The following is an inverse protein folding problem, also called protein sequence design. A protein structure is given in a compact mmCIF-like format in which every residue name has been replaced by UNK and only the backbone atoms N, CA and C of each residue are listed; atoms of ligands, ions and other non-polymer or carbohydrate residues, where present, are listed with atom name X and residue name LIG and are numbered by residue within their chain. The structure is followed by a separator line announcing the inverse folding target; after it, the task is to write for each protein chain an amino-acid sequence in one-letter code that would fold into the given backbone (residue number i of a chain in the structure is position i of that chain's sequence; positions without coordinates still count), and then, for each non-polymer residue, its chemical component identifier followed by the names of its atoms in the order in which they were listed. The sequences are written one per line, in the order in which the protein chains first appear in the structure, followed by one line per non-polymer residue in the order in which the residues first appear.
data_IF_326340207735
#
_entry.id   IF_326340207735
#
_cell.length_a   1.000
_cell.length_b   1.000
_cell.length_c   1.000
_cell.angle_alpha   90.00
_cell.angle_beta   90.00
_cell.angle_gamma   90.00
#
_symmetry.space_group_name_H-M   'P 1'
#
loop_
_entity.id
_entity.type
_entity.pdbx_description
1 polymer ?
#
# COMPACT_ATOMS: atom_id res chain seq x y z
N UNK A 1 12.69 2.38 -2.24
CA UNK A 1 11.91 2.57 -3.12
C UNK A 1 12.03 4.07 -3.81
N UNK A 2 13.11 4.84 -3.74
CA UNK A 2 13.37 6.28 -3.98
C UNK A 2 13.00 6.12 -5.62
N UNK A 3 13.48 4.92 -5.91
CA UNK A 3 13.05 5.83 -7.81
C UNK A 3 11.58 4.99 -8.33
N UNK A 4 10.48 4.82 -7.84
CA UNK A 4 9.44 4.65 -7.72
C UNK A 4 8.26 6.07 -8.47
N UNK A 5 8.48 7.49 -7.87
CA UNK A 5 8.24 8.19 -8.54
C UNK A 5 8.85 8.94 -10.33
N UNK A 6 9.70 8.45 -9.96
CA UNK A 6 10.81 8.59 -11.75
C UNK A 6 10.34 7.46 -12.70
N UNK A 7 10.05 6.60 -11.85
CA UNK A 7 10.22 5.09 -13.09
C UNK A 7 7.85 5.47 -13.34
N UNK A 8 7.75 5.92 -12.19
CA UNK A 8 6.14 5.74 -12.89
C UNK A 8 5.55 7.21 -13.41
N UNK A 9 6.37 7.91 -13.33
CA UNK A 9 6.73 9.30 -14.36
C UNK A 9 4.88 9.72 -14.29
N UNK A 10 4.75 10.25 -15.39
CA UNK A 10 3.29 10.74 -15.27
C UNK A 10 1.93 9.46 -15.91
N UNK A 11 2.38 8.19 -15.79
CA UNK A 11 1.89 6.82 -16.22
C UNK A 11 0.60 6.59 -14.68
N UNK A 12 -0.66 5.96 -14.86
CA UNK A 12 -1.38 5.30 -14.06
C UNK A 12 -0.72 4.37 -13.21
N UNK A 13 -0.05 3.31 -14.22
CA UNK A 13 0.84 2.08 -13.67
C UNK A 13 2.00 1.69 -13.95
N UNK A 14 2.87 0.98 -13.65
CA UNK A 14 4.08 1.06 -14.13
C UNK A 14 4.55 -0.87 -13.01
N UNK A 15 4.94 -1.36 -14.04
CA UNK A 15 5.36 -3.09 -13.57
C UNK A 15 7.19 -2.68 -12.87
N UNK A 16 7.44 -3.26 -11.83
CA UNK A 16 8.28 -2.87 -10.87
C UNK A 16 8.74 -3.52 -10.10
N UNK A 17 10.23 -3.54 -10.06
CA UNK A 17 10.50 -4.83 -8.54
C UNK A 17 11.04 -3.75 -7.57
N UNK A 18 10.41 -3.57 -6.05
CA UNK A 18 10.26 -2.74 -5.41
C UNK A 18 11.24 -3.58 -4.15
N UNK A 19 11.84 -2.68 -3.09
CA UNK A 19 12.70 -2.97 -1.88
C UNK A 19 12.09 -2.24 -0.71
N UNK A 20 11.50 -2.80 0.27
CA UNK A 20 11.20 -1.97 0.82
C UNK A 20 11.19 -2.81 2.85
N UNK A 21 10.39 -2.29 3.50
CA UNK A 21 10.13 -2.70 5.13
C UNK A 21 8.48 -2.85 5.10
N UNK A 22 8.37 -4.28 5.62
CA UNK A 22 6.76 -4.41 5.65
C UNK A 22 6.41 -3.70 6.58
N UNK A 23 5.98 -2.83 6.61
CA UNK A 23 5.46 -1.96 8.16
C UNK A 23 4.05 -2.71 8.92
N UNK A 24 3.29 -3.64 7.83
CA UNK A 24 2.03 -3.65 8.88
C UNK A 24 1.81 -4.81 7.74
N UNK A 25 0.62 -6.03 8.35
CA UNK A 25 0.49 -7.37 7.31
C UNK A 25 -0.60 -7.57 7.93
N UNK A 26 -1.53 -8.15 7.00
CA UNK A 26 -2.96 -9.11 7.70
C UNK A 26 -2.72 -9.81 8.10
N UNK A 27 -3.55 -9.61 9.74
CA UNK A 27 -3.68 -10.74 10.77
C UNK A 27 -4.30 -11.58 10.87
N UNK A 28 -5.48 -11.62 9.81
CA UNK A 28 -6.18 -12.40 9.67
C UNK A 28 -5.55 -13.66 8.86
N UNK A 29 -5.36 -13.71 7.56
CA UNK A 29 -4.97 -14.40 6.65
C UNK A 29 -3.39 -13.65 6.24
N UNK A 30 -2.77 -12.63 6.23
CA UNK A 30 -1.84 -12.81 5.52
C UNK A 30 -2.03 -11.81 3.64
N UNK A 31 -3.26 -11.71 3.39
CA UNK A 31 -3.49 -11.35 1.74
C UNK A 31 -3.18 -10.09 1.54
N UNK A 32 -2.34 -9.32 2.91
CA UNK A 32 -2.34 -8.16 2.24
C UNK A 32 -0.83 -7.48 3.32
N UNK A 33 -0.03 -6.51 2.56
CA UNK A 33 1.05 -5.65 3.89
C UNK A 33 0.95 -4.37 3.14
N UNK A 34 1.16 -3.35 4.14
CA UNK A 34 1.89 -2.53 3.88
C UNK A 34 3.16 -2.06 4.22
N UNK A 35 3.52 -1.63 2.96
CA UNK A 35 5.39 -1.52 2.94
C UNK A 35 4.98 0.65 2.72
N UNK A 36 6.37 1.51 4.02
CA UNK A 36 6.54 2.96 3.40
C UNK A 36 7.21 2.87 2.38
N UNK A 37 6.55 3.92 1.27
CA UNK A 37 7.50 4.73 0.06
C UNK A 37 8.55 5.48 0.77
N UNK A 38 9.55 5.95 -0.42
CA UNK A 38 10.24 6.51 -0.26
C UNK A 38 10.20 8.14 0.60
N UNK A 39 9.27 8.32 0.44
CA UNK A 39 8.10 10.11 1.01
C UNK A 39 7.57 9.92 2.67
N UNK A 40 7.37 8.49 2.77
CA UNK A 40 7.23 7.94 4.36
C UNK A 40 5.95 8.13 4.12
N UNK A 41 5.08 7.51 3.06
CA UNK A 41 3.87 7.13 2.94
C UNK A 41 3.29 5.97 2.93
N UNK A 42 2.75 5.21 3.23
CA UNK A 42 2.20 4.17 3.54
C UNK A 42 1.85 3.53 1.73
N UNK A 43 2.17 2.17 1.62
CA UNK A 43 1.65 1.68 0.37
C UNK A 43 1.08 0.82 0.71
N UNK A 44 -0.78 0.29 0.27
CA UNK A 44 -0.95 -1.09 0.41
C UNK A 44 -0.48 -2.31 -0.83
N UNK A 45 0.15 -3.06 -0.66
CA UNK A 45 0.43 -4.16 -1.57
C UNK A 45 -0.27 -5.68 -1.48
N UNK A 46 -1.31 -5.88 -1.86
CA UNK A 46 -2.43 -6.87 -2.17
C UNK A 46 -2.11 -8.12 -3.36
N UNK A 47 -2.11 -9.03 -3.07
CA UNK A 47 -1.39 -10.53 -3.93
C UNK A 47 -2.84 -10.59 -5.01
N UNK A 48 -2.91 -9.99 -6.32
CA UNK A 48 -3.51 -10.87 -7.35
C UNK A 48 -4.17 -12.31 -7.27
N UNK A 49 -5.35 -11.60 -7.16
CA UNK A 49 -6.46 -12.86 -7.13
C UNK A 49 -6.48 -14.13 -5.79
N UNK A 50 -5.89 -13.29 -4.60
CA UNK A 50 -5.23 -14.46 -3.47
C UNK A 50 -4.72 -14.87 -3.65
N UNK A 51 -3.79 -15.07 -4.92
CA UNK A 51 -2.74 -15.89 -5.53
C UNK A 51 -1.85 -16.97 -4.49
N UNK A 52 -1.57 -15.96 -3.84
CA UNK A 52 -0.66 -16.36 -2.29
C UNK A 52 -0.74 -15.47 -1.15
N UNK A 53 -0.40 -16.15 0.19
CA UNK A 53 -0.25 -15.22 1.43
C UNK A 53 1.20 -15.21 2.11
N UNK A 54 1.23 -14.51 2.87
CA UNK A 54 2.58 -13.99 3.41
C UNK A 54 2.56 -14.02 4.78
N UNK A 55 3.61 -14.79 5.20
CA UNK A 55 3.59 -15.32 6.69
C UNK A 55 3.36 -14.05 7.91
N UNK A 56 2.42 -13.72 8.67
CA UNK A 56 2.30 -12.66 10.07
C UNK A 56 2.90 -12.51 10.42
N UNK A 57 3.76 -13.10 10.76
CA UNK A 57 5.18 -12.18 11.20
C UNK A 57 6.27 -11.87 10.10
N UNK A 58 5.45 -11.26 9.00
CA UNK A 58 6.14 -10.61 8.25
C UNK A 58 6.47 -9.02 8.64
N UNK A 59 5.47 -8.60 9.26
CA UNK A 59 5.94 -7.71 9.94
C UNK A 59 7.41 -7.05 10.35
N UNK A 60 8.26 -5.85 9.88
CA UNK A 60 9.66 -5.26 10.26
C UNK A 60 10.67 -6.46 9.28
N UNK A 61 9.97 -7.17 8.50
CA UNK A 61 11.19 -7.75 7.83
C UNK A 61 11.19 -7.15 6.45
N UNK A 62 12.41 -6.92 5.81
CA UNK A 62 12.97 -6.29 4.71
C UNK A 62 12.20 -7.36 3.37
N UNK A 63 11.01 -7.14 2.94
CA UNK A 63 10.97 -7.47 1.48
C UNK A 63 10.99 -6.98 0.28
N UNK A 64 11.15 -8.10 -0.51
CA UNK A 64 11.27 -7.59 -2.08
C UNK A 64 10.62 -7.88 -2.92
N UNK A 65 9.13 -6.68 -3.49
CA UNK A 65 7.83 -7.53 -4.22
C UNK A 65 8.31 -7.21 -5.65
N UNK A 66 8.21 -7.95 -6.65
CA UNK A 66 7.61 -8.13 -7.96
C UNK A 66 6.02 -7.62 -8.12
N UNK A 67 5.80 -6.66 -9.38
CA UNK A 67 4.50 -6.52 -9.70
C UNK A 67 3.97 -4.80 -10.41
N UNK A 68 2.82 -4.10 -10.07
CA UNK A 68 2.21 -3.60 -10.59
C UNK A 68 2.01 -2.61 -9.72
N UNK A 69 2.95 -1.00 -9.75
CA UNK A 69 2.33 0.13 -8.92
C UNK A 69 1.24 0.79 -9.53
N UNK A 70 -0.04 0.90 -9.13
CA UNK A 70 -0.58 2.06 -9.55
C UNK A 70 -0.83 3.62 -8.77
N UNK A 71 -1.12 4.49 -9.43
CA UNK A 71 -2.03 5.29 -9.14
C UNK A 71 -3.37 4.93 -8.68
N UNK A 72 -3.98 5.38 -7.48
CA UNK A 72 -5.95 5.10 -7.23
C UNK A 72 -6.09 6.98 -6.45
N UNK A 73 -6.98 7.42 -7.04
CA UNK A 73 -7.64 8.33 -6.53
C UNK A 73 -8.46 7.71 -5.31
N UNK A 74 -8.55 7.90 -4.17
CA UNK A 74 -9.49 7.98 -3.24
C UNK A 74 -10.25 9.20 -2.96
N UNK A 75 -11.77 9.06 -3.31
CA UNK A 75 -12.63 10.01 -3.39
C UNK A 75 -12.77 10.43 -1.91
N UNK A 76 -13.03 12.07 -1.32
CA UNK A 76 -13.38 12.62 -0.30
C UNK A 76 -14.33 11.52 0.80
N UNK A 77 -15.79 10.83 0.06
CA UNK A 77 -16.62 10.23 0.90
C UNK A 77 -15.70 8.98 1.57
N UNK A 78 -15.15 7.91 0.30
CA UNK A 78 -14.50 6.35 0.64
C UNK A 78 -13.26 7.21 1.62
N UNK A 79 -12.46 8.39 1.71
CA UNK A 79 -11.92 8.96 2.74
C UNK A 79 -12.41 9.06 4.16
N UNK A 80 -13.40 9.07 4.21
CA UNK A 80 -13.82 9.78 5.06
C UNK A 80 -14.80 8.77 5.95
N UNK A 81 -15.11 7.86 5.17
CA UNK A 81 -15.69 6.38 5.94
C UNK A 81 -14.63 5.46 6.24
N UNK A 82 -13.44 5.66 5.57
CA UNK A 82 -12.23 4.86 6.23
C UNK A 82 -11.63 5.85 7.80
N UNK A 83 -11.82 6.59 7.73
CA UNK A 83 -11.34 7.42 8.53
C UNK A 83 -12.80 7.45 10.12
N UNK A 84 -13.89 7.19 9.58
CA UNK A 84 -14.81 7.24 10.74
C UNK A 84 -14.57 5.06 10.89
N UNK A 85 -14.48 4.25 10.05
CA UNK A 85 -13.82 2.92 10.66
C UNK A 85 -12.57 2.63 11.48
N UNK A 86 -11.73 3.61 11.34
CA UNK A 86 -10.74 3.42 11.98
C UNK A 86 -10.66 4.46 13.27
N UNK A 87 -11.83 4.65 13.75
CA UNK A 87 -12.49 5.29 14.73
C UNK A 87 -11.81 7.02 15.08
N UNK A 88 -11.66 7.21 13.78
CA UNK A 88 -11.16 8.73 14.45
C UNK A 88 -12.05 9.89 14.40
N UNK A 89 -12.04 11.13 15.22
CA UNK A 89 -12.84 11.93 15.38
C UNK A 89 -14.01 12.94 14.23
N UNK A 90 -15.07 12.96 14.24
CA UNK A 90 -15.56 13.88 13.36
C UNK A 90 -15.38 15.73 12.94
N UNK A 91 -14.72 15.33 13.45
CA UNK A 91 -13.67 16.78 12.81
C UNK A 91 -12.28 16.53 12.20
N UNK A 92 -11.50 15.38 12.57
CA UNK A 92 -10.41 14.51 11.55
C UNK A 92 -11.05 14.15 10.17
N UNK A 93 -12.25 13.79 10.35
CA UNK A 93 -13.20 13.26 9.04
C UNK A 93 -13.51 14.40 8.71
N UNK A 94 -14.46 15.33 8.96
CA UNK A 94 -14.80 16.42 8.38
C UNK A 94 -13.62 17.17 7.42
N UNK A 95 -12.41 17.57 7.95
CA UNK A 95 -11.04 17.82 7.48
C UNK A 95 -10.82 17.38 6.39
N UNK A 96 -11.39 16.42 6.19
CA UNK A 96 -10.76 15.41 4.47
C UNK A 96 -11.86 16.42 3.69
N UNK A 97 -11.37 17.21 2.74
CA UNK A 97 -11.63 18.23 1.81
C UNK A 97 -11.67 17.58 0.36
N UNK A 98 -10.20 17.00 -0.04
CA UNK A 98 -9.64 16.72 -0.97
C UNK A 98 -9.95 15.44 -1.55
N UNK A 99 -9.95 14.88 -2.96
CA UNK A 99 -9.53 13.85 -3.25
C UNK A 99 -7.97 12.92 -2.74
N UNK A 100 -7.39 12.27 -1.86
CA UNK A 100 -6.16 11.81 -2.20
C UNK A 100 -5.60 10.63 -2.98
N UNK A 101 -4.63 11.23 -3.46
CA UNK A 101 -3.66 10.14 -4.35
C UNK A 101 -3.38 8.70 -3.85
N UNK A 102 -3.25 8.29 -3.58
CA UNK A 102 -2.40 6.74 -2.97
C UNK A 102 -1.83 5.75 -4.18
N UNK A 103 -0.65 5.32 -3.86
CA UNK A 103 -0.49 4.10 -4.33
C UNK A 103 -0.81 2.70 -3.77
N UNK A 104 -1.05 2.39 -4.86
CA UNK A 104 -1.87 0.69 -4.41
C UNK A 104 -0.45 0.06 -5.14
N UNK A 105 -0.64 -1.00 -5.21
CA UNK A 105 1.02 -2.24 -5.76
C UNK A 105 0.02 -3.51 -5.33
N UNK A 106 0.04 -4.12 -6.83
CA UNK A 106 -0.42 -5.54 -7.45
C UNK A 106 0.56 -6.52 -7.38
N UNK A 107 1.23 -7.05 -5.84
CA UNK A 107 2.24 -7.99 -6.25
C UNK A 107 2.09 -9.36 -6.90
N UNK A 108 2.59 -9.60 -8.19
CA UNK A 108 2.94 -11.24 -8.85
C UNK A 108 3.80 -12.04 -7.81
N UNK A 109 4.69 -11.24 -7.13
CA UNK A 109 5.51 -12.28 -6.01
C UNK A 109 6.15 -11.38 -4.91
N UNK A 110 6.43 -12.31 -3.78
CA UNK A 110 6.93 -11.51 -2.22
C UNK A 110 8.01 -12.36 -2.29
N UNK A 111 9.01 -11.55 -2.15
CA UNK A 111 10.61 -12.67 -1.36
C UNK A 111 10.79 -11.75 0.20
N UNK A 112 10.88 -12.37 1.22
CA UNK A 112 11.16 -11.97 2.53
C UNK A 112 12.81 -12.19 2.79
N UNK A 113 13.09 -11.00 3.11
CA UNK A 113 14.31 -11.32 3.78
C UNK A 113 14.63 -11.94 5.23
N UNK A 114 15.05 -13.14 5.61
CA UNK A 114 15.65 -13.58 6.67
C UNK A 114 16.51 -12.41 7.55
#
# INVERSE_FOLDING_TARGET
MSALPAVLGQQDSAKVKLIGEATDVCQAKGCWMTLQTADGKPMRVRFKDYAFFVPKDSKGKTVVIDGWAHREEISVADQQHYAKDAGKSDKEVAAITKPQQQLTFMADGVLIKN
#
